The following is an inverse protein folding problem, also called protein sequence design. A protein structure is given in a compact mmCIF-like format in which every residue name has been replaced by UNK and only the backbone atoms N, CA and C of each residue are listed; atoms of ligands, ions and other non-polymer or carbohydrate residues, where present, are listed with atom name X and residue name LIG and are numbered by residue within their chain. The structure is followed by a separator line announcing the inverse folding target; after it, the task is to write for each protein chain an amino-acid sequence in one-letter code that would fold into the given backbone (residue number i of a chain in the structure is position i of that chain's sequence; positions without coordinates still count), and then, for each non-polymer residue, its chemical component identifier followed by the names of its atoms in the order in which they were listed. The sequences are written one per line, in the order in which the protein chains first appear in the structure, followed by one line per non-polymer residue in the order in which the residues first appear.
data_IF_289273357788
#
_entry.id   IF_289273357788
#
_cell.length_a   1.000
_cell.length_b   1.000
_cell.length_c   1.000
_cell.angle_alpha   90.00
_cell.angle_beta   90.00
_cell.angle_gamma   90.00
#
_symmetry.space_group_name_H-M   'P 1'
#
loop_
_entity.id
_entity.type
_entity.pdbx_description
1 polymer ?
#
# COMPACT_ATOMS: atom_id res chain seq x y z
N UNK A 1 3.39 15.52 7.44
CA UNK A 1 2.94 17.22 7.68
C UNK A 1 3.59 17.42 8.38
N UNK A 2 4.56 18.44 8.34
CA UNK A 2 5.03 19.30 9.21
C UNK A 2 5.25 20.89 8.93
N UNK A 3 5.39 22.00 9.94
CA UNK A 3 5.78 22.97 9.76
C UNK A 3 7.38 23.67 9.59
N UNK A 4 7.71 24.00 8.11
CA UNK A 4 8.83 24.41 7.63
C UNK A 4 9.28 25.71 8.08
N UNK A 5 9.56 26.17 8.53
CA UNK A 5 10.62 27.77 9.03
C UNK A 5 11.60 28.31 7.89
N UNK A 6 11.62 28.73 6.72
CA UNK A 6 12.44 29.18 5.46
C UNK A 6 12.99 30.47 5.88
N UNK A 7 13.93 30.62 6.39
CA UNK A 7 14.61 32.12 6.27
C UNK A 7 15.29 32.73 5.07
N UNK A 8 14.99 33.57 5.04
CA UNK A 8 16.20 34.01 3.68
C UNK A 8 17.03 35.41 4.51
N UNK A 9 18.05 35.36 4.30
CA UNK A 9 18.70 36.46 4.64
C UNK A 9 20.26 36.93 3.61
N UNK A 10 20.05 37.98 3.69
CA UNK A 10 21.38 38.70 3.13
C UNK A 10 22.11 39.26 3.76
N UNK A 11 22.93 38.50 4.31
CA UNK A 11 23.98 38.78 5.87
C UNK A 11 23.42 37.80 6.94
N UNK A 12 23.55 38.67 8.22
CA UNK A 12 22.44 38.17 9.85
C UNK A 12 21.49 38.69 9.82
N UNK A 13 21.00 39.81 9.22
CA UNK A 13 19.86 40.76 8.69
C UNK A 13 19.03 39.68 8.23
N UNK A 14 17.58 39.32 8.92
CA UNK A 14 16.67 38.70 8.43
C UNK A 14 15.80 39.85 7.39
N UNK A 15 15.36 39.74 6.12
CA UNK A 15 14.72 40.40 5.34
C UNK A 15 13.08 40.71 6.22
N UNK A 16 12.66 42.52 6.02
CA UNK A 16 11.12 42.49 6.27
C UNK A 16 10.22 41.49 5.88
N UNK A 17 9.49 41.00 6.91
CA UNK A 17 8.28 39.91 6.76
C UNK A 17 9.05 38.13 6.66
N UNK A 18 10.53 38.39 7.23
CA UNK A 18 11.21 37.14 7.54
C UNK A 18 10.48 36.76 8.97
N UNK A 19 10.64 35.77 9.65
CA UNK A 19 10.52 34.52 8.76
C UNK A 19 9.26 34.03 8.49
N UNK A 20 8.94 33.34 7.16
CA UNK A 20 7.60 32.75 6.86
C UNK A 20 6.72 31.86 6.89
N UNK A 21 6.21 31.62 7.55
CA UNK A 21 4.95 30.55 8.02
C UNK A 21 4.62 29.95 6.75
N UNK A 22 4.90 28.73 6.01
CA UNK A 22 4.47 27.63 5.19
C UNK A 22 4.23 26.64 5.76
N UNK A 23 2.95 25.85 5.64
CA UNK A 23 2.17 24.94 5.81
C UNK A 23 2.01 23.68 4.27
N UNK A 24 2.68 23.05 4.40
CA UNK A 24 2.68 21.96 3.27
C UNK A 24 2.09 20.63 3.96
N UNK A 25 0.70 20.78 3.08
CA UNK A 25 0.13 19.80 2.96
C UNK A 25 0.27 18.41 2.17
N UNK A 26 0.27 16.90 2.37
CA UNK A 26 0.62 15.70 1.62
C UNK A 26 -0.62 16.08 0.15
N UNK A 27 0.11 15.66 -0.59
CA UNK A 27 -0.22 15.41 -1.80
C UNK A 27 -1.28 14.04 -1.96
N UNK A 28 -2.23 14.31 -3.14
CA UNK A 28 -3.15 13.17 -3.38
C UNK A 28 -2.13 11.24 -3.30
N UNK A 29 -3.17 10.46 -3.33
CA UNK A 29 -1.89 9.14 -3.23
C UNK A 29 -1.24 8.70 -4.25
N UNK A 30 -0.56 8.17 -4.06
CA UNK A 30 0.60 8.22 -5.51
C UNK A 30 0.60 6.65 -4.96
N UNK A 31 0.22 5.64 -5.72
CA UNK A 31 -0.09 4.31 -5.50
C UNK A 31 1.84 3.24 -5.50
N UNK A 32 2.57 3.95 -6.39
CA UNK A 32 3.72 3.50 -6.19
C UNK A 32 4.19 3.78 -5.17
N UNK A 33 3.71 4.65 -4.06
CA UNK A 33 4.69 5.23 -3.35
C UNK A 33 4.10 4.26 -1.86
N UNK A 34 2.90 3.72 -2.05
CA UNK A 34 2.22 3.24 -0.60
C UNK A 34 3.49 2.29 -0.16
N UNK A 35 3.11 1.82 1.26
CA UNK A 35 3.91 1.22 2.18
C UNK A 35 3.49 -0.07 2.92
N UNK A 36 2.99 -1.11 2.38
CA UNK A 36 2.49 -2.18 3.45
C UNK A 36 3.55 -2.42 4.85
N UNK A 37 2.93 -2.28 5.60
CA UNK A 37 2.75 -2.70 6.79
C UNK A 37 2.61 -4.00 7.29
N UNK A 38 4.09 -4.77 7.43
CA UNK A 38 3.67 -6.10 7.62
C UNK A 38 5.10 -6.02 8.42
N UNK A 39 4.92 -7.16 9.80
CA UNK A 39 6.00 -7.52 10.75
C UNK A 39 6.87 -8.91 10.19
N UNK A 40 8.03 -8.98 10.27
CA UNK A 40 8.78 -10.02 9.65
C UNK A 40 8.67 -10.39 8.21
N UNK A 41 9.80 -11.04 8.01
CA UNK A 41 9.97 -11.75 6.53
C UNK A 41 8.91 -12.93 6.39
N UNK A 42 8.32 -13.44 6.91
CA UNK A 42 7.64 -14.53 6.73
C UNK A 42 6.21 -14.67 7.61
N UNK A 43 5.13 -14.86 7.04
CA UNK A 43 4.10 -14.94 7.73
C UNK A 43 3.32 -16.49 7.29
N UNK A 44 3.12 -17.29 8.88
CA UNK A 44 2.73 -18.47 8.89
C UNK A 44 1.16 -18.73 9.40
N UNK A 45 0.10 -19.29 8.34
CA UNK A 45 -1.15 -19.60 9.00
C UNK A 45 -1.79 -21.08 8.55
N UNK A 46 -3.02 -20.63 9.46
CA UNK A 46 -3.53 -22.24 8.63
C UNK A 46 -4.78 -21.96 7.59
N UNK A 47 -5.09 -22.36 6.07
CA UNK A 47 -5.73 -22.25 5.55
C UNK A 47 -7.44 -22.10 6.17
N UNK A 48 -7.96 -21.01 5.77
CA UNK A 48 -9.37 -20.97 6.07
C UNK A 48 -9.50 -19.79 7.15
N UNK A 49 -7.94 -19.62 7.80
CA UNK A 49 -7.96 -18.65 9.25
C UNK A 49 -7.58 -16.93 8.59
N UNK A 50 -8.48 -16.06 8.90
CA UNK A 50 -8.48 -14.32 8.05
C UNK A 50 -7.02 -14.05 8.41
N UNK A 51 -6.07 -13.09 7.69
CA UNK A 51 -5.45 -12.44 8.05
C UNK A 51 -5.80 -11.13 7.38
N UNK A 52 -5.50 -9.89 8.44
CA UNK A 52 -5.23 -8.95 8.22
C UNK A 52 -3.92 -7.61 7.76
N UNK A 53 -3.88 -7.52 6.79
CA UNK A 53 -2.58 -6.49 6.31
C UNK A 53 -3.05 -5.24 6.26
N UNK A 54 -2.20 -4.40 6.30
CA UNK A 54 -2.50 -2.54 6.76
C UNK A 54 -1.77 -1.92 5.79
N UNK A 55 -1.84 -1.27 4.66
CA UNK A 55 -1.13 -0.40 4.05
C UNK A 55 -1.45 0.81 4.34
N UNK A 56 -0.45 1.87 4.11
CA UNK A 56 -0.08 3.31 4.25
C UNK A 56 -0.36 3.87 2.98
N UNK A 57 -1.17 5.07 2.83
CA UNK A 57 -1.00 5.48 1.92
C UNK A 57 -0.02 6.84 2.18
N UNK A 58 0.24 7.26 0.54
CA UNK A 58 1.68 8.03 0.80
C UNK A 58 1.52 9.09 -0.66
N UNK A 59 1.94 10.28 -0.23
CA UNK A 59 1.99 10.76 -1.88
C UNK A 59 3.04 10.21 -2.90
N UNK A 60 3.70 11.31 -4.05
CA UNK A 60 4.47 10.76 -4.59
C UNK A 60 5.92 11.18 -4.24
N UNK A 61 5.76 12.19 -3.31
CA UNK A 61 6.82 12.41 -2.09
C UNK A 61 7.21 11.85 -1.08
N UNK A 62 6.27 10.65 -0.94
CA UNK A 62 6.44 9.55 0.13
C UNK A 62 5.75 10.55 1.91
N UNK A 63 5.05 11.87 1.80
CA UNK A 63 4.19 11.98 2.77
C UNK A 63 3.02 11.08 3.12
N UNK A 64 3.04 10.66 4.18
CA UNK A 64 1.47 10.24 4.82
C UNK A 64 0.30 11.02 4.50
N UNK A 65 -0.75 10.43 3.75
CA UNK A 65 -1.61 10.94 3.24
C UNK A 65 -3.22 10.52 3.34
N UNK A 66 -4.42 11.16 3.72
CA UNK A 66 -5.65 10.46 3.91
C UNK A 66 -6.32 10.56 1.92
N UNK A 67 -5.93 11.48 1.33
CA UNK A 67 -6.26 11.85 0.12
C UNK A 67 -5.86 10.46 -0.77
N UNK A 68 -7.33 10.06 -0.86
CA UNK A 68 -7.44 8.76 -1.64
C UNK A 68 -8.78 8.90 -2.77
N UNK A 69 -8.19 8.84 -3.93
CA UNK A 69 -9.57 8.95 -4.89
C UNK A 69 -10.72 8.12 -4.83
N UNK A 70 -11.58 8.16 -4.75
CA UNK A 70 -13.01 7.06 -4.98
C UNK A 70 -12.64 6.00 -5.91
N UNK A 71 -12.95 4.80 -5.06
CA UNK A 71 -12.43 3.60 -6.28
C UNK A 71 -11.51 3.38 -5.98
N UNK A 72 -10.62 3.82 -5.57
CA UNK A 72 -9.20 3.00 -4.54
C UNK A 72 -9.11 1.84 -4.01
N UNK A 73 -9.02 0.64 -4.65
CA UNK A 73 -8.63 -0.12 -3.48
C UNK A 73 -7.26 -0.84 -3.32
N UNK A 74 -7.23 -1.96 -3.16
CA UNK A 74 -6.41 -2.82 -3.10
C UNK A 74 -6.82 -4.11 -2.72
N UNK A 75 -5.75 -5.35 -3.17
CA UNK A 75 -6.70 -6.67 -3.31
C UNK A 75 -5.07 -7.71 -3.30
N UNK A 76 -5.56 -9.24 -3.05
CA UNK A 76 -4.50 -10.01 -2.38
C UNK A 76 -4.48 -10.67 -3.68
N UNK A 77 -3.18 -11.16 -4.65
CA UNK A 77 -2.83 -11.80 -5.37
C UNK A 77 -1.80 -12.91 -4.71
N UNK A 78 -2.37 -14.53 -4.86
CA UNK A 78 -1.41 -15.33 -4.01
C UNK A 78 -0.45 -16.12 -5.17
N UNK A 79 0.90 -16.70 -5.61
CA UNK A 79 1.38 -17.43 -6.61
C UNK A 79 1.85 -18.08 -5.63
N UNK A 80 1.61 -19.40 -6.14
CA UNK A 80 2.76 -20.57 -5.51
C UNK A 80 4.46 -19.53 -5.50
N UNK A 81 4.86 -20.16 -4.50
CA UNK A 81 6.39 -19.93 -4.53
C UNK A 81 7.27 -21.21 -5.45
N UNK A 82 7.57 -20.59 -6.49
CA UNK A 82 8.47 -21.42 -7.44
C UNK A 82 9.59 -22.33 -6.34
N UNK A 83 9.52 -23.57 -6.33
CA UNK A 83 10.56 -24.20 -5.83
C UNK A 83 11.60 -24.03 -6.12
N UNK A 84 13.34 -23.50 -5.73
CA UNK A 84 14.14 -23.44 -6.07
C UNK A 84 14.49 -24.26 -7.45
N UNK A 85 14.77 -24.12 -8.51
CA UNK A 85 15.57 -25.29 -10.02
C UNK A 85 16.10 -26.54 -9.16
N UNK A 86 15.96 -27.25 -8.62
CA UNK A 86 17.06 -28.76 -8.39
C UNK A 86 16.10 -29.71 -9.57
N UNK A 87 16.29 -29.65 -10.81
CA UNK A 87 16.29 -31.19 -11.75
C UNK A 87 14.79 -31.38 -11.53
N UNK A 88 13.92 -30.78 -11.90
CA UNK A 88 12.46 -31.92 -12.36
C UNK A 88 11.76 -30.84 -12.88
N UNK A 89 11.35 -31.95 -14.69
CA UNK A 89 10.78 -31.37 -15.15
C UNK A 89 9.56 -31.64 -15.02
N UNK A 90 8.75 -30.14 -15.02
CA UNK A 90 6.90 -30.00 -14.61
C UNK A 90 6.68 -28.40 -14.61
N UNK A 91 6.74 -27.99 -16.37
CA UNK A 91 5.72 -26.87 -16.38
C UNK A 91 4.70 -25.94 -14.93
N UNK A 92 4.87 -26.03 -13.89
CA UNK A 92 4.17 -25.53 -13.49
C UNK A 92 4.00 -24.17 -13.75
N UNK A 93 3.27 -23.91 -14.83
CA UNK A 93 2.58 -22.64 -14.79
C UNK A 93 1.63 -22.02 -13.87
N UNK A 94 1.78 -21.26 -13.06
CA UNK A 94 1.31 -20.31 -12.46
C UNK A 94 0.08 -20.85 -11.92
N UNK A 95 0.03 -22.01 -10.90
CA UNK A 95 -0.75 -22.64 -9.83
C UNK A 95 -1.30 -21.27 -9.33
N UNK A 96 -2.53 -20.40 -9.50
CA UNK A 96 -3.13 -19.41 -8.38
C UNK A 96 -3.58 -19.77 -6.82
N UNK A 97 -3.10 -19.72 -5.86
CA UNK A 97 -3.37 -19.88 -4.59
C UNK A 97 -5.19 -19.36 -4.67
N UNK A 98 -5.79 -20.44 -4.05
CA UNK A 98 -7.43 -19.84 -3.96
C UNK A 98 -7.35 -18.83 -2.63
N UNK A 99 -8.17 -17.98 -2.96
CA UNK A 99 -8.70 -17.06 -1.91
C UNK A 99 -10.18 -17.44 -1.89
N UNK A 100 -10.55 -17.29 -0.63
CA UNK A 100 -12.26 -17.76 0.25
C UNK A 100 -12.84 -16.30 0.07
N UNK A 101 -12.11 -15.50 1.11
CA UNK A 101 -12.27 -13.79 0.91
C UNK A 101 -11.27 -13.21 0.90
N UNK A 102 -11.56 -11.88 0.50
CA UNK A 102 -10.37 -10.78 -0.07
C UNK A 102 -11.23 -8.95 0.23
N UNK A 103 -11.21 -8.62 1.29
CA UNK A 103 -12.03 -7.13 0.59
C UNK A 103 -11.06 -6.45 1.95
N UNK A 104 -11.19 -5.03 1.32
CA UNK A 104 -10.57 -4.26 2.09
C UNK A 104 -11.46 -2.54 2.69
N UNK A 105 -10.87 -1.85 3.44
CA UNK A 105 -11.13 -0.77 3.28
C UNK A 105 -10.31 0.59 3.67
N UNK A 106 -10.92 1.57 3.86
CA UNK A 106 -10.05 2.57 3.78
C UNK A 106 -10.51 3.37 5.52
N UNK A 107 -9.48 4.00 6.11
CA UNK A 107 -9.32 4.81 6.94
C UNK A 107 -9.54 5.85 7.13
N UNK A 108 -10.10 6.74 7.94
CA UNK A 108 -10.09 7.99 7.83
C UNK A 108 -8.67 8.54 8.08
N UNK A 109 -7.68 7.80 8.76
CA UNK A 109 -6.57 8.39 8.67
C UNK A 109 -5.64 8.03 7.57
N UNK A 110 -6.05 7.37 6.17
CA UNK A 110 -5.23 7.08 5.42
C UNK A 110 -4.45 5.75 5.77
N UNK A 111 -5.21 4.55 6.19
CA UNK A 111 -4.60 3.67 5.89
C UNK A 111 -5.68 2.62 5.27
N UNK A 112 -5.89 1.57 4.79
CA UNK A 112 -6.17 0.31 4.18
C UNK A 112 -6.13 -0.61 4.72
N UNK A 113 -7.15 -1.16 5.28
CA UNK A 113 -7.29 -2.59 5.93
C UNK A 113 -7.75 -3.43 5.31
N UNK A 114 -7.23 -4.31 4.84
CA UNK A 114 -7.19 -5.51 3.97
C UNK A 114 -6.92 -7.02 4.25
N UNK A 115 -7.94 -7.68 4.61
CA UNK A 115 -8.23 -8.74 5.30
C UNK A 115 -8.62 -10.03 3.95
N UNK A 116 -7.77 -10.78 3.87
CA UNK A 116 -7.95 -12.11 3.25
C UNK A 116 -8.26 -13.60 3.31
N UNK A 117 -8.75 -13.91 3.02
CA UNK A 117 -8.89 -15.59 3.77
C UNK A 117 -8.20 -16.77 2.88
N UNK A 118 -6.68 -17.12 3.05
CA UNK A 118 -5.91 -18.23 2.23
C UNK A 118 -7.08 -19.52 2.40
N UNK A 119 -7.35 -20.37 1.12
CA UNK A 119 -8.43 -21.48 1.15
C UNK A 119 -7.35 -22.56 0.46
N UNK A 120 -5.91 -22.16 0.32
CA UNK A 120 -4.93 -23.43 0.16
C UNK A 120 -3.60 -24.06 0.80
N UNK A 121 -3.95 -25.25 0.85
CA UNK A 121 -2.32 -25.14 1.78
C UNK A 121 -1.39 -24.96 0.88
N UNK A 122 0.34 -24.54 0.74
CA UNK A 122 1.28 -24.26 0.84
C UNK A 122 1.98 -23.23 0.63
N UNK A 123 3.36 -22.82 0.05
CA UNK A 123 4.11 -21.99 0.03
C UNK A 123 3.93 -20.84 -0.95
N UNK A 124 3.35 -19.60 -0.51
CA UNK A 124 2.83 -18.21 -1.16
C UNK A 124 3.51 -17.34 -1.32
N UNK A 125 3.66 -16.76 -2.32
CA UNK A 125 4.35 -15.51 -2.20
C UNK A 125 3.28 -14.39 -2.87
N UNK A 126 2.69 -13.33 -1.63
CA UNK A 126 1.43 -12.54 -1.76
C UNK A 126 1.61 -11.88 -2.45
N UNK A 127 0.69 -10.68 -2.87
CA UNK A 127 1.14 -9.62 -4.07
C UNK A 127 -0.42 -8.94 -3.51
N UNK A 128 -0.06 -7.33 -3.46
CA UNK A 128 -1.20 -6.90 -2.98
C UNK A 128 -0.58 -5.80 -4.34
N UNK A 129 -2.06 -6.18 -4.84
CA UNK A 129 -1.89 -4.90 -6.01
C UNK A 129 -3.67 -3.76 -6.35
N UNK A 130 -3.32 -2.94 -6.67
CA UNK A 130 -4.58 -1.69 -6.73
C UNK A 130 -5.28 -1.95 -7.84
N UNK A 131 -6.71 -2.08 -7.47
CA UNK A 131 -7.77 -2.06 -8.02
C UNK A 131 -8.34 -0.56 -8.16
N UNK A 132 -8.99 -0.53 -9.25
CA UNK A 132 -9.86 1.11 -9.80
C UNK A 132 -10.89 0.44 -10.03
N UNK A 133 -11.98 0.88 -8.87
CA UNK A 133 -13.34 0.48 -9.72
C UNK A 133 -13.21 1.24 -10.77
N UNK A 134 -13.56 1.34 -11.93
CA UNK A 134 -14.20 2.25 -13.01
C UNK A 134 -15.04 2.96 -12.41
N UNK A 135 -15.26 4.46 -12.61
CA UNK A 135 -16.22 4.97 -11.78
C UNK A 135 -17.28 4.61 -13.29
N UNK A 136 -18.52 4.37 -12.33
CA UNK A 136 -19.80 4.11 -13.35
C UNK A 136 -19.76 5.11 -13.84
N UNK A 137 -19.76 5.59 -15.20
CA UNK A 137 -20.91 6.28 -16.36
C UNK A 137 -21.92 6.50 -15.22
N UNK A 138 -22.45 7.85 -15.10
CA UNK A 138 -23.55 8.34 -14.59
C UNK A 138 -24.57 8.12 -15.70
N UNK A 139 -25.26 7.50 -15.98
CA UNK A 139 -25.91 7.77 -17.24
C UNK A 139 -27.28 8.57 -16.48
#
# INVERSE_FOLDING_TARGET
SGVHRMAIAIGDSQVRGSPLAVTCEPGPLDVQSCELLHSGDRQSTTAGTPIVLTIRARDRFGNATANVSVGVGFTVRMRHRAAGDIGGVGSSGGEMGRLEACEGTWRADGMYELVYVPASRGDFIVQVVCVREPLGEIE
#
